data_IF_198103150177
#
_entry.id   IF_198103150177
#
_cell.length_a   1.000
_cell.length_b   1.000
_cell.length_c   1.000
_cell.angle_alpha   90.00
_cell.angle_beta   90.00
_cell.angle_gamma   90.00
#
_symmetry.space_group_name_H-M   'P 1'
#
loop_
_entity.id
_entity.type
_entity.pdbx_description
1 polymer ?
#
# COMPACT_ATOMS: atom_id res chain seq x y z
N UNK A 1 -1.39 9.09 -14.56
CA UNK A 1 -2.85 8.99 -13.66
C UNK A 1 -1.79 8.28 -12.22
N UNK A 2 -1.67 9.10 -11.18
CA UNK A 2 -0.89 8.51 -10.15
C UNK A 2 -1.55 7.17 -9.72
N UNK A 3 -0.98 5.99 -9.57
CA UNK A 3 -1.64 4.60 -9.26
C UNK A 3 -1.28 4.89 -7.70
N UNK A 4 -2.57 5.04 -7.05
CA UNK A 4 -2.85 4.43 -5.65
C UNK A 4 -2.13 3.74 -5.46
N UNK A 5 -1.90 2.16 -5.92
CA UNK A 5 -1.02 1.50 -5.61
C UNK A 5 0.33 1.67 -5.44
N UNK A 6 0.63 2.42 -5.89
CA UNK A 6 2.11 2.57 -6.33
C UNK A 6 2.15 3.35 -4.91
N UNK A 7 1.60 4.65 -4.42
CA UNK A 7 1.82 5.05 -3.38
C UNK A 7 1.93 4.33 -2.06
N UNK A 8 0.78 3.58 -2.04
CA UNK A 8 0.71 2.53 -1.19
C UNK A 8 1.69 1.57 -0.44
N UNK A 9 2.17 1.15 -1.89
CA UNK A 9 3.11 0.47 -1.77
C UNK A 9 4.29 0.81 -1.03
N UNK A 10 5.04 1.51 -1.81
CA UNK A 10 5.76 2.66 -0.90
C UNK A 10 6.09 2.96 0.52
N UNK A 11 5.05 3.83 0.79
CA UNK A 11 4.24 3.84 2.07
C UNK A 11 4.01 2.37 3.07
N UNK A 12 4.28 1.00 2.85
CA UNK A 12 4.64 0.37 3.21
C UNK A 12 5.96 -0.69 3.51
N UNK A 13 6.73 -0.21 1.79
CA UNK A 13 7.97 -0.69 2.18
C UNK A 13 8.79 0.43 3.01
N UNK A 14 8.50 1.54 3.03
CA UNK A 14 9.04 2.81 4.09
C UNK A 14 8.90 2.37 5.44
N UNK A 15 7.87 1.45 5.93
CA UNK A 15 7.44 1.20 6.65
C UNK A 15 6.45 2.51 7.65
N UNK A 16 6.00 3.84 6.98
CA UNK A 16 5.27 4.57 7.42
C UNK A 16 4.00 4.28 7.71
N UNK A 17 3.72 3.72 8.81
CA UNK A 17 2.35 3.15 9.42
C UNK A 17 1.02 4.93 8.87
N UNK A 18 1.32 5.61 9.31
CA UNK A 18 0.27 6.51 9.48
C UNK A 18 0.49 7.37 7.73
N UNK A 19 1.09 7.14 6.84
CA UNK A 19 1.00 7.55 5.75
C UNK A 19 0.59 6.62 5.24
N UNK A 20 0.53 5.21 5.48
CA UNK A 20 -0.33 3.75 4.81
C UNK A 20 -1.56 3.98 5.15
N UNK A 21 -2.08 4.47 6.67
CA UNK A 21 -3.54 4.24 7.14
C UNK A 21 -3.91 5.90 6.27
N UNK A 22 -3.54 7.06 6.84
CA UNK A 22 -3.86 8.22 5.74
C UNK A 22 -4.21 7.71 4.15
N UNK A 23 -3.44 7.54 3.34
CA UNK A 23 -3.68 6.63 2.03
C UNK A 23 -4.59 5.78 1.61
N UNK A 24 -4.96 4.51 2.88
CA UNK A 24 -5.74 3.96 2.76
C UNK A 24 -7.42 4.13 3.18
N UNK A 25 -7.63 5.19 3.95
CA UNK A 25 -8.71 5.95 4.08
C UNK A 25 -9.16 6.99 2.94
N UNK A 26 -8.37 7.42 2.09
CA UNK A 26 -8.40 8.77 1.01
C UNK A 26 -8.99 7.06 0.06
N UNK A 27 -8.60 6.25 -0.11
CA UNK A 27 -9.02 5.36 -1.47
C UNK A 27 -10.32 5.22 -0.77
N UNK A 28 -10.58 4.62 0.31
CA UNK A 28 -11.92 4.09 0.97
C UNK A 28 -13.09 4.94 0.74
N UNK A 29 -12.52 6.61 0.71
CA UNK A 29 -13.84 7.67 0.51
C UNK A 29 -13.70 8.03 -0.42
N UNK A 30 -12.76 7.52 -1.79
CA UNK A 30 -13.03 7.03 -3.03
C UNK A 30 -13.94 6.48 -3.52
N UNK A 31 -14.34 5.94 -3.15
CA UNK A 31 -15.01 4.35 -3.31
C UNK A 31 -14.47 3.16 -3.87
N UNK A 32 -13.12 3.15 -3.42
CA UNK A 32 -12.15 2.19 -3.98
C UNK A 32 -12.93 1.09 -2.98
N UNK A 33 -13.31 -0.28 -3.80
CA UNK A 33 -13.30 -1.57 -2.43
C UNK A 33 -12.17 -2.11 -1.99
N UNK A 34 -12.55 -2.31 -0.53
CA UNK A 34 -11.12 -2.61 0.27
C UNK A 34 -9.94 -3.79 -0.04
N UNK A 35 -10.81 -4.65 -0.65
CA UNK A 35 -9.91 -5.55 -1.04
C UNK A 35 -9.07 -5.24 -2.32
N UNK A 36 -9.32 -4.19 -3.63
CA UNK A 36 -8.44 -3.65 -4.17
C UNK A 36 -7.62 -2.98 -3.90
N UNK A 37 -7.58 -2.54 -2.52
CA UNK A 37 -6.73 -2.06 -1.98
C UNK A 37 -5.71 -2.97 -1.10
N UNK A 38 -5.90 -3.91 -0.77
CA UNK A 38 -5.29 -5.01 -0.02
C UNK A 38 -4.61 -5.59 -1.01
N UNK A 39 -5.21 -6.05 -2.24
CA UNK A 39 -4.40 -7.07 -3.32
C UNK A 39 -3.58 -5.94 -4.01
N UNK A 40 -3.62 -5.02 -4.42
CA UNK A 40 -3.38 -4.01 -5.11
C UNK A 40 -1.99 -3.24 -4.93
N UNK A 41 -2.20 -2.95 -3.24
CA UNK A 41 -1.67 -2.04 -2.71
C UNK A 41 -0.76 -2.59 -1.74
N UNK A 42 -1.19 -2.93 -1.04
CA UNK A 42 -0.95 -3.89 0.47
C UNK A 42 -0.18 -4.41 0.84
N UNK A 43 -0.90 -5.58 0.36
CA UNK A 43 0.34 -7.04 -0.20
C UNK A 43 1.53 -7.19 -1.81
N UNK A 44 1.42 -6.42 -2.12
CA UNK A 44 2.25 -6.20 -2.90
C UNK A 44 3.70 -5.00 -2.30
N UNK A 45 3.19 -3.97 -1.15
CA UNK A 45 4.07 -3.57 -0.39
C UNK A 45 5.22 -4.24 0.52
N UNK A 46 4.26 -5.23 1.01
CA UNK A 46 4.75 -6.39 2.07
C UNK A 46 5.74 -7.18 1.04
N UNK A 47 4.99 -7.62 0.02
CA UNK A 47 5.63 -8.48 -1.03
C UNK A 47 7.30 -8.00 -1.51
N UNK A 48 7.26 -6.42 -1.52
CA UNK A 48 8.48 -6.16 -2.15
C UNK A 48 9.47 -6.25 -1.20
N UNK A 49 9.14 -5.57 0.21
CA UNK A 49 10.01 -6.42 1.47
C UNK A 49 10.73 -7.07 1.64
N UNK A 50 10.13 -8.55 1.19
CA UNK A 50 10.70 -10.35 1.29
C UNK A 50 11.61 -10.14 0.63
N UNK A 51 11.58 -9.01 -0.96
CA UNK A 51 12.95 -9.53 -1.83
C UNK A 51 14.32 -8.60 -1.00
N UNK A 52 14.43 -8.01 -0.05
CA UNK A 52 15.59 -7.20 0.87
C UNK A 52 15.56 -7.94 1.56
N UNK A 53 14.83 -8.64 2.46
CA UNK A 53 15.22 -9.24 4.22
C UNK A 53 15.97 -10.83 3.00
N UNK A 54 17.15 -10.83 3.06
CA UNK A 54 17.75 -12.15 2.81
C UNK A 54 18.26 -12.44 4.29
N UNK A 55 18.40 -13.98 4.94
CA UNK A 55 19.23 -14.37 6.37
C UNK A 55 20.17 -13.83 5.83
#
# INVERSE_FOLDING_TARGET
MTDFSSGLSQAVQEGDDKKVIQLVKEALAEGLPAMDILEKGLVPGMQALKGEFRP
#
